data_IF_104819066317
#
_entry.id   IF_104819066317
#
_cell.length_a   1.000
_cell.length_b   1.000
_cell.length_c   1.000
_cell.angle_alpha   90.00
_cell.angle_beta   90.00
_cell.angle_gamma   90.00
#
_symmetry.space_group_name_H-M   'P 1'
#
loop_
_entity.id
_entity.type
_entity.pdbx_description
1 polymer ?
#
# COMPACT_ATOMS: atom_id res chain seq x y z
N UNK A 1 -29.48 -26.04 -7.52
CA UNK A 1 -30.98 -26.29 -6.92
C UNK A 1 -31.99 -25.23 -7.36
N UNK A 2 -32.72 -25.59 -7.95
CA UNK A 2 -34.26 -25.08 -8.34
C UNK A 2 -34.70 -25.21 -7.20
N UNK A 3 -34.90 -24.68 -5.68
CA UNK A 3 -36.41 -24.84 -4.96
C UNK A 3 -37.24 -24.39 -5.17
N UNK A 4 -38.22 -24.73 -5.20
CA UNK A 4 -39.58 -25.09 -5.25
C UNK A 4 -39.89 -24.47 -3.90
N UNK A 5 -40.06 -22.66 -3.72
CA UNK A 5 -41.19 -21.84 -3.18
C UNK A 5 -41.85 -20.76 -3.57
N UNK A 6 -42.51 -21.65 -4.86
CA UNK A 6 -43.59 -20.64 -4.94
C UNK A 6 -44.53 -20.84 -3.74
N UNK A 7 -44.48 -20.14 -2.78
CA UNK A 7 -46.06 -19.78 -2.30
C UNK A 7 -47.17 -19.19 -2.55
N UNK A 8 -48.32 -20.03 -3.08
CA UNK A 8 -49.75 -19.63 -3.74
C UNK A 8 -49.81 -18.62 -2.31
N UNK A 9 -49.63 -17.36 -2.20
CA UNK A 9 -50.16 -16.46 -1.63
C UNK A 9 -51.68 -16.34 -2.05
N UNK A 10 -52.27 -16.37 -1.08
CA UNK A 10 -54.10 -16.20 -1.31
C UNK A 10 -54.24 -14.95 -1.79
N UNK A 11 -54.97 -15.69 -3.53
CA UNK A 11 -54.88 -14.45 -4.20
C UNK A 11 -56.10 -13.19 -3.52
N UNK A 12 -55.43 -12.07 -3.38
CA UNK A 12 -56.45 -11.18 -2.17
C UNK A 12 -57.46 -11.34 -2.79
N UNK A 13 -59.18 -11.19 -1.92
CA UNK A 13 -60.45 -11.75 -2.73
C UNK A 13 -61.05 -10.30 -1.66
N UNK A 14 -62.34 -10.28 -2.71
CA UNK A 14 -63.52 -9.41 -2.12
C UNK A 14 -64.50 -9.63 -0.73
N UNK A 15 -64.01 -9.46 0.40
CA UNK A 15 -64.41 -9.95 1.54
C UNK A 15 -66.03 -9.88 1.39
N UNK A 16 -66.98 -9.26 0.86
CA UNK A 16 -68.32 -9.86 0.44
C UNK A 16 -68.44 -10.74 -0.41
N UNK A 17 -67.72 -11.10 -1.41
CA UNK A 17 -68.50 -11.97 -2.38
C UNK A 17 -67.18 -12.58 -3.23
N UNK A 18 -66.25 -12.97 -2.43
CA UNK A 18 -64.30 -13.60 -3.11
C UNK A 18 -64.04 -13.11 -4.18
N UNK A 19 -64.69 -11.95 -4.95
CA UNK A 19 -64.09 -11.78 -6.38
C UNK A 19 -62.77 -11.67 -5.78
N UNK A 20 -61.49 -12.29 -6.84
CA UNK A 20 -60.30 -12.22 -7.24
C UNK A 20 -60.27 -10.41 -7.17
N UNK A 21 -58.77 -10.05 -7.13
CA UNK A 21 -58.28 -8.74 -7.25
C UNK A 21 -59.36 -7.75 -6.84
N UNK A 22 -59.80 -7.67 -5.59
CA UNK A 22 -60.85 -6.19 -5.55
C UNK A 22 -59.88 -5.12 -5.38
N UNK A 23 -60.52 -3.87 -6.44
CA UNK A 23 -59.44 -2.82 -6.73
C UNK A 23 -59.75 -1.73 -5.85
N UNK A 24 -60.57 -2.01 -4.87
CA UNK A 24 -60.81 -1.15 -3.52
C UNK A 24 -60.52 -1.22 -2.21
N UNK A 25 -60.40 -0.63 -1.56
CA UNK A 25 -60.16 -0.84 0.08
C UNK A 25 -60.91 -0.25 0.94
N UNK A 26 -61.57 -0.38 2.44
CA UNK A 26 -61.93 0.61 3.05
C UNK A 26 -60.93 0.45 4.26
N UNK A 27 -60.44 1.65 4.50
CA UNK A 27 -59.09 2.01 5.20
C UNK A 27 -59.79 1.66 6.54
N UNK A 28 -60.75 2.07 6.97
CA UNK A 28 -61.75 2.33 8.47
C UNK A 28 -62.22 0.51 9.00
N UNK A 29 -62.75 0.03 7.84
CA UNK A 29 -63.12 -1.45 7.93
C UNK A 29 -62.09 -2.72 7.74
N UNK A 30 -60.85 -1.97 7.57
CA UNK A 30 -59.68 -2.62 6.79
C UNK A 30 -60.18 -4.11 5.52
N UNK A 31 -60.92 -3.52 4.59
CA UNK A 31 -61.83 -4.62 3.83
C UNK A 31 -61.38 -4.63 2.55
N UNK A 32 -61.61 -5.54 1.69
CA UNK A 32 -61.07 -5.54 0.42
C UNK A 32 -62.29 -5.53 -0.32
N UNK A 33 -63.05 -4.72 -1.09
CA UNK A 33 -64.19 -4.65 -2.26
C UNK A 33 -63.56 -4.57 -3.77
N UNK A 34 -64.65 -5.50 -3.99
CA UNK A 34 -65.24 -5.46 -5.72
C UNK A 34 -66.04 -4.28 -5.41
N UNK A 35 -65.88 -3.70 -7.12
CA UNK A 35 -66.78 -2.67 -7.21
C UNK A 35 -68.02 -2.57 -7.25
N UNK A 36 -68.91 -3.52 -7.36
CA UNK A 36 -70.01 -3.79 -7.18
C UNK A 36 -70.27 -4.33 -5.71
N UNK A 37 -69.27 -4.64 -5.01
CA UNK A 37 -69.93 -5.19 -3.84
C UNK A 37 -69.41 -3.06 -2.82
N UNK A 38 -68.92 -2.35 -2.71
CA UNK A 38 -68.53 -0.82 -2.27
C UNK A 38 -70.20 -0.48 -2.09
N UNK A 39 -71.14 0.00 -3.34
CA UNK A 39 -72.72 -0.03 -2.80
C UNK A 39 -73.03 -0.54 -1.99
N UNK A 40 -72.95 -1.64 -1.62
CA UNK A 40 -73.62 -2.98 -0.66
C UNK A 40 -72.51 -2.30 0.64
N UNK A 41 -71.34 -2.23 1.05
CA UNK A 41 -70.63 -1.93 1.86
C UNK A 41 -71.38 -0.53 2.34
N UNK A 42 -71.43 0.55 1.41
CA UNK A 42 -71.79 1.78 2.51
C UNK A 42 -72.74 2.01 2.56
N UNK A 43 -73.61 1.40 2.19
CA UNK A 43 -75.16 1.29 2.85
C UNK A 43 -75.23 1.12 3.99
N UNK A 44 -74.24 0.69 4.96
CA UNK A 44 -73.96 0.29 6.43
C UNK A 44 -73.88 1.71 7.35
N UNK A 45 -74.72 2.15 7.62
CA UNK A 45 -74.83 3.26 8.22
C UNK A 45 -74.45 3.44 9.91
N UNK A 46 -73.93 1.98 10.32
CA UNK A 46 -73.49 2.15 11.37
C UNK A 46 -72.08 2.78 12.13
N UNK A 47 -71.21 2.77 10.68
CA UNK A 47 -69.90 3.04 10.90
C UNK A 47 -69.41 4.05 9.87
N UNK A 48 -68.45 4.90 9.95
CA UNK A 48 -67.86 5.95 8.72
C UNK A 48 -67.02 4.95 8.26
N UNK A 49 -67.38 5.05 6.49
CA UNK A 49 -66.28 4.51 5.75
C UNK A 49 -65.33 5.50 4.69
N UNK A 50 -64.21 4.55 4.82
CA UNK A 50 -63.46 5.46 3.70
C UNK A 50 -62.69 4.46 2.29
N UNK A 51 -62.99 4.47 1.44
CA UNK A 51 -62.85 3.84 0.37
C UNK A 51 -61.96 4.52 -0.39
N UNK A 52 -60.71 3.88 -0.40
CA UNK A 52 -59.96 4.16 -1.39
C UNK A 52 -59.41 3.20 -2.37
N UNK A 53 -58.86 2.98 -3.56
CA UNK A 53 -57.77 2.26 -4.38
C UNK A 53 -57.32 1.63 -3.23
N UNK A 54 -57.05 0.18 -3.54
CA UNK A 54 -56.27 -0.97 -3.09
C UNK A 54 -54.96 -0.43 -2.64
N UNK A 55 -53.75 0.36 -3.86
CA UNK A 55 -52.80 0.76 -3.97
C UNK A 55 -52.70 1.33 -2.26
N UNK A 56 -53.61 2.04 -2.19
CA UNK A 56 -53.67 3.33 -0.91
C UNK A 56 -53.95 2.57 0.43
N UNK A 57 -53.82 1.61 0.82
CA UNK A 57 -54.36 0.40 1.42
C UNK A 57 -53.07 1.40 3.09
N UNK A 58 -54.16 1.39 3.92
CA UNK A 58 -52.78 1.87 5.15
C UNK A 58 -52.43 3.35 5.01
N UNK A 59 -52.85 4.54 4.11
CA UNK A 59 -52.65 5.62 4.09
C UNK A 59 -52.84 6.48 5.23
N UNK A 60 -54.07 5.88 6.14
CA UNK A 60 -54.64 6.52 6.96
C UNK A 60 -54.68 5.85 8.42
N UNK A 61 -53.88 6.38 9.42
CA UNK A 61 -53.04 5.79 10.59
C UNK A 61 -53.92 6.10 11.22
N UNK A 62 -54.41 5.08 12.04
CA UNK A 62 -54.89 5.40 13.61
C UNK A 62 -54.08 6.36 14.70
N UNK A 63 -55.43 7.15 14.74
CA UNK A 63 -54.34 8.26 16.04
C UNK A 63 -53.72 7.62 17.22
N UNK A 64 -52.99 7.89 17.36
CA UNK A 64 -52.03 7.78 18.92
C UNK A 64 -53.24 8.50 20.30
N UNK A 65 -53.29 9.76 19.62
CA UNK A 65 -54.08 10.08 21.53
C UNK A 65 -55.88 9.66 20.74
N UNK A 66 -55.93 9.20 19.91
CA UNK A 66 -57.81 9.19 19.87
C UNK A 66 -58.32 7.81 18.86
N UNK A 67 -58.08 6.97 19.72
CA UNK A 67 -57.80 5.43 19.50
C UNK A 67 -59.26 4.86 18.29
N UNK A 68 -60.19 5.96 18.55
CA UNK A 68 -61.52 5.69 17.41
C UNK A 68 -61.39 6.16 16.31
N UNK A 69 -60.61 7.12 16.08
CA UNK A 69 -60.29 8.15 15.45
C UNK A 69 -59.06 7.90 14.43
N UNK A 70 -59.41 8.23 12.55
CA UNK A 70 -58.20 7.58 11.74
C UNK A 70 -57.69 9.44 11.13
N UNK A 71 -56.43 9.32 11.27
CA UNK A 71 -56.06 10.46 10.71
C UNK A 71 -56.11 10.53 9.21
N UNK A 72 -56.88 11.57 8.53
CA UNK A 72 -56.94 11.94 7.21
C UNK A 72 -56.25 13.33 6.90
N UNK A 73 -55.77 13.75 8.10
CA UNK A 73 -54.84 15.12 7.22
C UNK A 73 -53.47 15.05 8.36
N UNK A 74 -52.52 15.79 7.45
CA UNK A 74 -50.86 15.72 8.24
C UNK A 74 -50.42 17.31 8.39
N UNK A 75 -50.17 17.09 9.62
CA UNK A 75 -49.90 18.48 10.23
C UNK A 75 -48.29 18.43 9.85
N UNK A 76 -48.04 19.38 8.61
CA UNK A 76 -46.84 19.59 7.66
C UNK A 76 -46.18 20.61 8.77
N UNK A 77 -46.26 21.10 9.64
CA UNK A 77 -45.59 21.82 10.68
C UNK A 77 -44.13 20.91 11.57
N UNK A 78 -45.28 19.77 12.23
CA UNK A 78 -44.93 18.64 12.79
C UNK A 78 -44.30 17.52 12.35
N UNK A 79 -44.96 17.03 11.06
CA UNK A 79 -44.82 16.23 10.45
C UNK A 79 -45.31 14.64 10.86
N UNK A 80 -46.42 14.85 10.90
CA UNK A 80 -47.23 13.87 11.92
C UNK A 80 -48.74 13.85 11.34
N UNK A 81 -49.35 12.30 11.20
CA UNK A 81 -50.89 12.26 10.90
C UNK A 81 -51.66 12.91 11.94
N UNK A 82 -53.14 13.67 11.78
CA UNK A 82 -53.14 14.17 12.90
C UNK A 82 -55.45 13.73 12.89
N UNK A 83 -56.12 13.78 13.06
CA UNK A 83 -57.11 13.29 12.67
C UNK A 83 -58.31 14.47 13.19
N UNK A 84 -59.60 14.76 12.96
CA UNK A 84 -60.39 15.44 13.47
C UNK A 84 -60.33 16.20 14.89
N UNK A 85 -60.30 15.20 15.63
CA UNK A 85 -60.14 15.99 17.72
C UNK A 85 -59.01 16.57 17.59
N UNK A 86 -57.51 15.90 17.11
CA UNK A 86 -56.63 16.71 16.99
C UNK A 86 -56.36 18.10 16.52
N UNK A 87 -57.16 18.14 15.50
CA UNK A 87 -57.10 19.47 14.44
C UNK A 87 -58.26 20.45 15.21
N UNK A 88 -59.26 19.92 16.09
CA UNK A 88 -59.57 20.70 16.78
C UNK A 88 -58.88 21.52 18.33
N UNK A 89 -58.38 20.56 18.70
CA UNK A 89 -57.60 20.75 20.21
C UNK A 89 -56.57 22.00 19.51
N UNK A 90 -56.36 22.42 20.48
CA UNK A 90 -55.62 23.53 20.87
C UNK A 90 -53.94 23.17 20.38
N UNK A 91 -53.40 21.98 20.47
CA UNK A 91 -52.02 21.76 20.22
C UNK A 91 -51.70 21.89 18.66
N UNK A 92 -52.94 21.65 17.83
CA UNK A 92 -52.52 21.39 16.48
C UNK A 92 -53.67 22.65 15.53
N UNK A 93 -54.74 23.66 16.57
CA UNK A 93 -55.04 24.54 16.13
C UNK A 93 -54.33 25.25 14.92
N UNK A 94 -53.51 25.81 15.47
CA UNK A 94 -52.22 26.87 14.88
C UNK A 94 -51.83 26.33 13.60
N UNK A 95 -51.12 24.86 13.28
CA UNK A 95 -50.38 24.34 12.81
C UNK A 95 -51.00 24.52 11.13
N UNK A 96 -49.84 24.21 10.11
CA UNK A 96 -50.80 23.94 9.00
C UNK A 96 -50.77 22.65 8.87
N UNK A 97 -52.12 22.06 8.06
CA UNK A 97 -52.40 20.84 7.42
C UNK A 97 -52.93 20.80 6.08
N UNK A 98 -52.49 19.74 5.87
CA UNK A 98 -52.72 19.37 4.59
C UNK A 98 -52.96 17.75 4.35
N UNK A 99 -53.69 17.86 3.09
CA UNK A 99 -54.71 16.05 2.92
C UNK A 99 -53.64 15.19 3.09
N UNK A 100 -53.58 14.24 3.40
CA UNK A 100 -52.10 13.39 3.45
C UNK A 100 -52.28 12.48 2.17
N UNK A 101 -53.24 12.37 1.28
CA UNK A 101 -52.89 11.97 0.03
C UNK A 101 -52.20 12.72 -0.68
N UNK A 102 -52.59 13.99 -0.58
CA UNK A 102 -51.63 14.93 -1.60
C UNK A 102 -50.74 14.92 -1.00
N UNK A 103 -49.79 15.15 0.60
CA UNK A 103 -48.49 15.45 0.90
C UNK A 103 -47.76 13.96 0.57
N UNK A 104 -48.64 12.58 0.49
CA UNK A 104 -47.81 11.20 0.64
C UNK A 104 -47.44 11.33 -1.39
N UNK A 105 -47.95 11.82 -1.93
CA UNK A 105 -48.80 11.70 -3.60
C UNK A 105 -46.64 12.83 -4.07
N UNK A 106 -46.93 13.98 -3.36
CA UNK A 106 -46.02 14.74 -2.91
C UNK A 106 -44.29 14.47 -2.50
N UNK A 107 -44.49 13.40 -1.61
CA UNK A 107 -43.04 13.21 -0.87
C UNK A 107 -42.85 11.37 -1.59
N UNK A 108 -43.73 11.02 -2.16
CA UNK A 108 -43.25 9.93 -3.10
C UNK A 108 -42.49 10.37 -4.27
N UNK A 109 -42.79 11.78 -5.13
CA UNK A 109 -41.77 12.03 -6.09
C UNK A 109 -40.63 11.78 -6.15
N UNK A 110 -39.84 12.80 -5.05
CA UNK A 110 -38.35 12.64 -5.02
C UNK A 110 -37.81 11.49 -4.76
N UNK A 111 -38.63 11.16 -3.93
CA UNK A 111 -38.24 9.55 -3.58
C UNK A 111 -38.20 8.36 -4.77
N UNK A 112 -38.60 8.33 -5.64
CA UNK A 112 -38.72 7.65 -6.66
C UNK A 112 -37.09 8.79 -7.49
N UNK A 113 -37.73 9.70 -7.90
CA UNK A 113 -36.10 10.51 -8.08
C UNK A 113 -34.94 10.11 -7.88
N UNK A 114 -34.68 10.13 -6.24
CA UNK A 114 -33.72 9.70 -5.35
C UNK A 114 -33.47 8.05 -5.87
N UNK A 115 -34.40 7.44 -5.87
CA UNK A 115 -33.84 5.56 -6.42
C UNK A 115 -33.57 5.26 -7.52
N UNK A 116 -34.15 6.30 -8.71
CA UNK A 116 -33.71 6.16 -9.88
C UNK A 116 -32.36 6.51 -10.53
N UNK A 117 -31.91 7.54 -9.79
CA UNK A 117 -30.72 8.49 -9.63
C UNK A 117 -29.35 6.99 -8.95
N UNK A 118 -30.03 6.52 -7.70
CA UNK A 118 -29.25 5.86 -7.17
C UNK A 118 -29.02 4.86 -8.29
N UNK A 119 -30.41 4.42 -8.64
CA UNK A 119 -29.95 2.54 -9.86
C UNK A 119 -29.25 2.95 -10.59
N UNK A 120 -29.44 4.20 -11.26
CA UNK A 120 -29.19 3.66 -13.00
C UNK A 120 -28.11 5.02 -13.01
N UNK A 121 -27.27 5.87 -12.38
CA UNK A 121 -26.41 6.81 -12.04
C UNK A 121 -25.11 6.46 -10.92
N UNK A 122 -25.73 6.08 -9.75
CA UNK A 122 -24.73 6.72 -8.95
C UNK A 122 -23.88 4.89 -8.76
N UNK A 123 -25.20 4.36 -8.47
CA UNK A 123 -24.32 2.87 -8.28
C UNK A 123 -24.07 2.06 -9.73
N UNK A 124 -24.02 2.24 -10.71
CA UNK A 124 -23.15 1.70 -11.53
C UNK A 124 -21.76 2.17 -11.31
N UNK A 125 -21.76 3.54 -10.94
CA UNK A 125 -20.68 3.77 -11.07
C UNK A 125 -19.26 3.48 -10.08
N UNK A 126 -19.89 3.07 -8.67
CA UNK A 126 -19.21 3.01 -7.77
C UNK A 126 -18.60 1.17 -8.10
N UNK A 127 -20.15 0.24 -8.91
CA UNK A 127 -19.71 -1.09 -9.12
C UNK A 127 -18.28 -1.28 -10.12
N UNK A 128 -18.24 0.22 -11.33
CA UNK A 128 -16.89 0.21 -12.16
C UNK A 128 -15.72 0.20 -11.32
N UNK A 129 -15.92 1.36 -10.57
CA UNK A 129 -15.09 1.83 -9.75
C UNK A 129 -14.47 0.98 -8.89
N UNK A 130 -15.17 0.06 -7.96
CA UNK A 130 -15.05 -1.37 -7.25
C UNK A 130 -14.26 -2.61 -8.50
N UNK A 131 -14.71 -2.60 -9.65
CA UNK A 131 -14.15 -3.48 -10.56
C UNK A 131 -12.52 -3.09 -10.79
N UNK A 132 -12.40 -1.71 -10.80
CA UNK A 132 -10.59 -1.88 -10.83
C UNK A 132 -9.49 -2.05 -9.85
N UNK A 133 -10.42 -2.16 -9.13
CA UNK A 133 -9.40 -2.39 -7.43
C UNK A 133 -8.72 -3.79 -7.55
N UNK A 134 -9.32 -4.79 -8.09
CA UNK A 134 -8.52 -6.15 -8.28
C UNK A 134 -7.54 -5.90 -9.21
N UNK A 135 -7.96 -5.39 -10.18
CA UNK A 135 -6.56 -4.89 -11.56
C UNK A 135 -5.46 -3.96 -10.75
N UNK A 136 -6.03 -3.15 -10.09
CA UNK A 136 -4.89 -2.56 -9.36
C UNK A 136 -3.58 -3.13 -8.01
N UNK A 137 -4.43 -4.05 -7.50
CA UNK A 137 -3.74 -4.85 -6.71
C UNK A 137 -3.22 -5.84 -7.18
N UNK A 138 -3.57 -7.19 -8.42
CA UNK A 138 -2.88 -7.23 -9.42
C UNK A 138 -1.44 -6.57 -9.97
N UNK A 139 -1.93 -5.42 -10.34
CA UNK A 139 -0.52 -4.77 -10.81
C UNK A 139 0.56 -4.17 -9.35
N UNK A 140 0.08 -3.80 -8.57
CA UNK A 140 0.98 -3.36 -7.54
C UNK A 140 1.73 -5.11 -6.74
N UNK A 141 0.74 -6.36 -7.61
CA UNK A 141 1.83 -7.07 -6.21
C UNK A 141 2.97 -8.10 -7.82
N UNK A 142 2.29 -7.75 -9.01
CA UNK A 142 2.94 -8.04 -10.46
C UNK A 142 4.28 -7.08 -10.26
N UNK A 143 4.52 -5.57 -9.71
CA UNK A 143 5.60 -4.68 -9.46
C UNK A 143 6.37 -5.27 -8.29
N UNK A 144 5.62 -5.25 -7.24
CA UNK A 144 6.92 -6.40 -5.95
C UNK A 144 7.47 -7.43 -6.17
N UNK A 145 7.05 -8.62 -7.17
CA UNK A 145 7.48 -9.24 -7.43
C UNK A 145 8.42 -9.38 -8.38
N UNK A 146 8.55 -8.29 -9.31
CA UNK A 146 9.80 -8.18 -10.11
C UNK A 146 10.91 -7.19 -9.39
N UNK A 147 10.66 -6.14 -8.32
CA UNK A 147 11.50 -5.82 -7.59
C UNK A 147 12.53 -6.51 -7.00
N UNK A 148 11.75 -7.36 -5.87
CA UNK A 148 12.00 -8.55 -5.61
C UNK A 148 13.61 -9.74 -6.33
N UNK A 149 12.65 -10.27 -7.61
CA UNK A 149 13.45 -11.09 -8.87
C UNK A 149 14.51 -10.26 -8.79
N UNK A 150 14.61 -8.51 -9.27
CA UNK A 150 15.46 -8.16 -9.53
C UNK A 150 16.54 -7.67 -8.26
N UNK A 151 16.56 -8.08 -7.18
CA UNK A 151 17.04 -7.64 -5.94
C UNK A 151 17.75 -8.94 -6.27
N UNK A 152 17.18 -10.29 -5.84
CA UNK A 152 17.77 -11.46 -6.01
C UNK A 152 18.51 -11.39 -6.72
N UNK A 153 18.60 -11.14 -7.86
CA UNK A 153 19.31 -11.52 -8.96
C UNK A 153 20.20 -10.44 -8.87
N UNK A 154 20.60 -9.53 -8.15
CA UNK A 154 21.86 -8.59 -8.15
C UNK A 154 22.71 -9.29 -7.15
N UNK A 155 21.86 -10.05 -6.08
CA UNK A 155 22.60 -11.19 -4.89
C UNK A 155 23.31 -12.06 -5.38
N UNK A 156 22.40 -12.41 -6.42
CA UNK A 156 23.59 -13.97 -7.53
C UNK A 156 24.67 -13.27 -8.07
N UNK A 157 24.38 -12.21 -8.77
CA UNK A 157 25.93 -11.33 -9.03
C UNK A 157 26.82 -11.32 -8.33
N UNK A 158 26.68 -10.40 -6.96
CA UNK A 158 27.03 -10.23 -5.82
C UNK A 158 28.24 -11.53 -5.59
N UNK A 159 27.52 -13.03 -5.42
CA UNK A 159 28.03 -13.66 -4.92
C UNK A 159 28.88 -14.51 -6.03
N UNK A 160 28.76 -14.39 -7.14
CA UNK A 160 29.37 -15.10 -7.86
C UNK A 160 30.89 -14.34 -8.03
N UNK A 161 30.92 -13.37 -7.84
CA UNK A 161 31.97 -12.24 -8.23
C UNK A 161 32.96 -12.32 -6.66
N UNK A 162 32.34 -12.77 -5.71
CA UNK A 162 33.29 -13.12 -4.92
C UNK A 162 33.49 -14.42 -4.37
N UNK A 163 32.84 -15.19 -5.40
CA UNK A 163 33.41 -16.65 -5.21
C UNK A 163 34.96 -17.19 -6.75
N UNK A 164 34.41 -15.92 -7.50
CA UNK A 164 35.35 -15.84 -8.47
C UNK A 164 36.33 -15.52 -7.94
N UNK A 165 36.62 -14.32 -6.96
CA UNK A 165 38.04 -13.58 -6.56
C UNK A 165 38.64 -14.78 -5.57
N UNK A 166 37.84 -15.78 -4.89
CA UNK A 166 38.30 -16.57 -3.70
C UNK A 166 38.47 -17.64 -4.83
N UNK A 167 38.26 -18.35 -5.86
CA UNK A 167 38.62 -18.78 -6.66
C UNK A 167 40.21 -18.50 -7.19
N UNK A 168 40.16 -17.48 -7.39
CA UNK A 168 41.01 -16.72 -8.02
C UNK A 168 42.17 -17.08 -6.89
N UNK A 169 42.39 -16.97 -5.77
CA UNK A 169 43.04 -16.90 -4.57
C UNK A 169 43.24 -18.26 -4.57
N UNK A 170 42.03 -18.95 -4.27
CA UNK A 170 42.88 -20.59 -4.21
C UNK A 170 43.92 -20.99 -5.18
N UNK A 171 43.60 -20.56 -6.76
CA UNK A 171 44.62 -21.20 -7.72
C UNK A 171 45.65 -20.54 -7.61
N UNK A 172 46.10 -19.59 -7.18
CA UNK A 172 47.33 -18.92 -6.61
C UNK A 172 47.37 -20.24 -5.19
N UNK A 173 47.30 -20.22 -4.41
CA UNK A 173 47.72 -20.77 -3.54
C UNK A 173 48.79 -22.19 -4.26
N UNK A 174 47.10 -22.83 -4.86
CA UNK A 174 47.92 -24.07 -5.76
C UNK A 174 49.10 -24.05 -6.83
N UNK A 175 49.29 -22.71 -7.21
CA UNK A 175 50.55 -22.26 -8.03
C UNK A 175 51.49 -22.35 -7.39
N UNK A 176 51.43 -21.72 -6.07
CA UNK A 176 52.57 -21.53 -4.91
C UNK A 176 53.44 -23.08 -4.51
N UNK A 177 51.92 -23.82 -4.15
CA UNK A 177 52.32 -25.22 -3.03
C UNK A 177 53.11 -26.07 -4.63
N UNK A 178 52.69 -25.80 -5.73
CA UNK A 178 53.11 -26.67 -6.94
C UNK A 178 54.77 -26.23 -7.34
N UNK A 179 54.90 -24.83 -7.20
CA UNK A 179 56.34 -24.20 -7.43
C UNK A 179 57.39 -24.79 -5.79
N UNK A 180 56.79 -24.97 -4.69
CA UNK A 180 57.47 -25.70 -3.70
C UNK A 180 57.72 -27.40 -3.75
N UNK A 181 56.75 -27.38 -4.16
CA UNK A 181 56.82 -28.99 -4.41
C UNK A 181 57.97 -29.92 -5.71
N UNK A 182 57.85 -28.75 -6.49
CA UNK A 182 58.53 -28.70 -8.08
C UNK A 182 60.40 -28.26 -7.24
N UNK A 183 60.54 -27.80 -6.73
CA UNK A 183 61.74 -27.24 -5.48
C UNK A 183 62.28 -28.57 -4.47
N UNK A 184 61.01 -28.80 -3.62
CA UNK A 184 61.83 -30.27 -2.97
C UNK A 184 62.14 -31.57 -4.16
N UNK A 185 61.72 -31.54 -4.84
CA UNK A 185 61.54 -32.83 -6.02
C UNK A 185 63.07 -32.36 -6.14
N UNK A 186 63.02 -31.58 -6.89
CA UNK A 186 64.76 -31.37 -7.64
C UNK A 186 66.15 -31.68 -6.53
N UNK A 187 65.45 -30.77 -5.42
CA UNK A 187 66.49 -30.85 -4.59
C UNK A 187 66.56 -32.59 -4.02
N UNK A 188 65.52 -33.10 -4.18
CA UNK A 188 65.72 -34.78 -3.74
C UNK A 188 66.64 -35.36 -4.76
N UNK A 189 66.10 -35.49 -6.19
CA UNK A 189 66.85 -36.00 -7.32
C UNK A 189 68.53 -35.57 -7.29
N UNK A 190 68.76 -34.25 -6.55
CA UNK A 190 69.95 -33.75 -6.37
C UNK A 190 71.01 -34.58 -5.69
N UNK A 191 70.04 -35.39 -4.14
CA UNK A 191 70.61 -35.86 -3.07
C UNK A 191 70.72 -37.34 -3.81
N UNK A 192 69.83 -37.49 -4.08
CA UNK A 192 69.81 -39.13 -4.51
C UNK A 192 70.66 -39.56 -5.76
N UNK A 193 71.11 -38.63 -6.98
CA UNK A 193 72.29 -38.86 -7.68
C UNK A 193 73.27 -38.27 -6.91
N UNK A 194 73.46 -37.80 -6.17
CA UNK A 194 75.05 -37.53 -5.11
C UNK A 194 75.28 -39.03 -4.18
N UNK A 195 73.90 -39.21 -3.95
CA UNK A 195 74.33 -40.93 -2.99
C UNK A 195 74.46 -41.77 -3.96
N UNK A 196 73.88 -41.78 -4.83
CA UNK A 196 74.22 -43.26 -6.07
C UNK A 196 75.80 -43.20 -6.66
N UNK A 197 76.72 -41.86 -6.74
CA UNK A 197 77.80 -41.48 -7.05
C UNK A 197 78.88 -41.87 -6.01
N UNK A 198 78.39 -41.44 -4.85
CA UNK A 198 78.97 -41.98 -3.41
C UNK A 198 79.01 -43.57 -3.32
N UNK A 199 77.95 -44.43 -3.32
CA UNK A 199 77.93 -45.18 -3.42
C UNK A 199 78.79 -46.30 -4.39
N UNK A 200 78.33 -45.86 -5.58
CA UNK A 200 79.49 -46.26 -6.64
C UNK A 200 81.00 -46.55 -6.24
N UNK A 201 81.55 -44.93 -5.57
CA UNK A 201 82.60 -45.11 -5.53
C UNK A 201 82.86 -45.55 -4.25
N UNK A 202 82.59 -46.06 -2.86
CA UNK A 202 82.33 -47.18 -2.62
C UNK A 202 82.98 -48.62 -2.71
N UNK A 203 82.29 -49.02 -3.63
CA UNK A 203 82.51 -50.19 -4.52
C UNK A 203 83.81 -50.48 -4.86
N UNK A 204 83.76 -49.15 -5.84
CA UNK A 204 84.89 -49.45 -6.74
C UNK A 204 86.19 -49.34 -5.38
N UNK A 205 86.47 -48.32 -4.48
CA UNK A 205 87.18 -48.57 -3.56
C UNK A 205 87.84 -49.74 -2.85
N UNK A 206 86.63 -49.83 -2.58
CA UNK A 206 86.62 -51.63 -1.84
C UNK A 206 87.28 -52.51 -2.96
N UNK A 207 86.89 -52.76 -4.19
CA UNK A 207 87.52 -53.36 -5.11
C UNK A 207 88.79 -53.81 -5.39
N UNK A 208 89.24 -52.05 -5.57
CA UNK A 208 90.36 -51.76 -5.38
C UNK A 208 91.39 -52.11 -4.14
N UNK A 209 90.99 -52.34 -3.66
CA UNK A 209 91.49 -52.32 -1.68
C UNK A 209 91.42 -54.07 -1.84
N UNK A 210 91.08 -54.96 -2.42
CA UNK A 210 90.65 -56.47 -2.78
C UNK A 210 91.77 -56.95 -3.46
N UNK A 211 92.65 -55.85 -4.63
CA UNK A 211 93.23 -56.48 -5.68
C UNK A 211 95.16 -55.95 -4.94
N UNK A 212 95.60 -57.31 -6.02
CA UNK A 212 97.26 -56.90 -5.64
C UNK A 212 97.75 -55.83 -6.73
N UNK A 213 97.42 -55.17 -7.42
CA UNK A 213 97.94 -54.73 -8.38
C UNK A 213 98.64 -53.51 -8.40
N UNK A 214 99.52 -52.97 -7.88
CA UNK A 214 101.02 -51.89 -7.46
C UNK A 214 100.03 -50.86 -8.12
N UNK A 215 99.93 -51.11 -10.10
CA UNK A 215 99.65 -49.92 -11.15
C UNK A 215 98.37 -49.42 -11.07
N UNK A 216 96.90 -49.78 -10.08
CA UNK A 216 96.23 -49.68 -10.06
C UNK A 216 96.03 -48.70 -9.04
N UNK A 217 96.93 -48.47 -8.22
CA UNK A 217 97.00 -48.11 -6.35
C UNK A 217 97.92 -46.84 -6.94
N UNK A 218 98.83 -46.73 -7.90
CA UNK A 218 99.54 -45.76 -7.84
C UNK A 218 98.50 -44.72 -8.89
N UNK A 219 97.93 -45.30 -9.69
CA UNK A 219 97.00 -43.93 -10.10
C UNK A 219 95.57 -43.80 -9.34
N UNK A 220 95.29 -44.26 -7.98
CA UNK A 220 94.40 -43.82 -7.35
C UNK A 220 94.69 -42.12 -6.89
N UNK A 221 93.64 -41.14 -7.40
CA UNK A 221 93.31 -40.12 -6.90
C UNK A 221 92.01 -39.86 -5.88
N UNK A 222 92.35 -39.53 -4.71
CA UNK A 222 91.44 -39.12 -3.51
C UNK A 222 89.96 -38.38 -4.21
N UNK A 223 88.74 -38.36 -4.03
CA UNK A 223 87.80 -37.92 -4.40
C UNK A 223 86.75 -37.64 -3.47
N UNK A 224 87.55 -37.71 -2.42
CA UNK A 224 86.67 -37.53 -1.05
C UNK A 224 86.13 -36.33 -0.60
N UNK A 225 87.10 -35.47 -0.99
CA UNK A 225 86.39 -33.87 -0.99
C UNK A 225 85.04 -33.25 -1.73
N UNK A 226 85.24 -34.03 -3.06
CA UNK A 226 84.13 -33.58 -4.07
C UNK A 226 82.88 -33.76 -3.22
N UNK A 227 82.62 -34.87 -2.50
CA UNK A 227 81.43 -35.61 -1.64
C UNK A 227 81.00 -34.99 -0.47
N UNK A 228 82.08 -33.73 0.23
CA UNK A 228 81.69 -33.00 1.71
C UNK A 228 81.03 -32.15 1.34
N UNK A 229 80.60 -31.69 0.74
CA UNK A 229 80.14 -30.59 0.57
C UNK A 229 78.43 -31.14 0.46
N UNK A 230 77.40 -30.55 0.71
CA UNK A 230 75.97 -31.37 0.64
C UNK A 230 75.61 -30.77 -0.62
N UNK A 231 74.56 -31.10 -1.50
CA UNK A 231 73.81 -30.04 -2.35
C UNK A 231 73.44 -28.96 -1.89
N UNK A 232 73.04 -27.86 -1.77
CA UNK A 232 72.63 -26.62 -1.27
C UNK A 232 71.03 -27.08 -1.43
N UNK A 233 70.91 -26.54 0.69
CA UNK A 233 69.94 -26.12 1.05
C UNK A 233 68.95 -25.40 0.72
N UNK A 234 68.01 -25.55 0.59
CA UNK A 234 66.83 -24.39 -0.11
C UNK A 234 66.04 -24.33 1.17
N UNK A 235 65.34 -23.22 1.59
CA UNK A 235 64.73 -22.80 2.25
C UNK A 235 63.90 -21.77 1.99
N UNK A 236 62.08 -22.32 2.43
CA UNK A 236 61.15 -21.74 1.80
C UNK A 236 60.46 -21.18 3.03
N UNK A 237 60.08 -20.02 2.67
CA UNK A 237 59.05 -18.74 3.58
C UNK A 237 57.80 -19.35 3.24
N UNK A 238 56.98 -20.04 3.62
CA UNK A 238 55.32 -20.16 3.65
C UNK A 238 54.74 -19.18 3.83
N UNK A 239 53.47 -18.79 3.15
CA UNK A 239 52.26 -17.64 2.70
C UNK A 239 51.39 -18.32 3.98
N UNK A 240 50.87 -17.02 4.20
CA UNK A 240 50.05 -16.49 5.26
C UNK A 240 48.56 -16.02 4.98
N UNK A 241 47.45 -16.24 5.17
CA UNK A 241 46.30 -15.61 4.57
C UNK A 241 45.90 -14.80 6.00
N UNK A 242 45.58 -13.49 5.89
CA UNK A 242 45.12 -12.63 7.06
C UNK A 242 43.51 -12.33 6.85
N UNK A 243 42.53 -12.86 7.02
CA UNK A 243 40.90 -12.25 6.69
C UNK A 243 40.66 -10.98 7.08
N UNK A 244 40.40 -9.88 6.63
CA UNK A 244 39.77 -8.78 7.11
C UNK A 244 38.55 -8.67 7.09
N UNK A 245 37.96 -7.83 8.65
CA UNK A 245 36.42 -7.26 8.67
C UNK A 245 35.66 -6.73 7.66
N UNK A 246 34.38 -7.47 7.65
CA UNK A 246 33.48 -7.65 6.37
C UNK A 246 32.56 -5.78 6.85
N UNK A 247 32.69 -5.21 6.10
CA UNK A 247 32.03 -3.77 6.48
C UNK A 247 30.95 -3.96 5.73
N UNK A 248 29.63 -3.56 5.99
CA UNK A 248 28.43 -3.95 5.44
C UNK A 248 27.62 -2.68 4.66
N UNK A 249 28.17 -1.82 5.33
CA UNK A 249 27.85 -0.22 3.97
C UNK A 249 28.26 -0.61 2.81
N UNK A 250 29.73 -0.61 2.71
CA UNK A 250 30.61 -1.10 1.57
C UNK A 250 29.87 -2.17 0.50
N UNK A 251 28.94 -2.95 1.19
CA UNK A 251 28.64 -4.26 0.00
C UNK A 251 27.38 -3.55 0.24
N UNK A 252 26.51 -2.90 1.04
CA UNK A 252 24.93 -2.52 0.51
C UNK A 252 25.04 -1.41 -0.54
N UNK A 253 26.47 -0.71 -0.46
CA UNK A 253 26.56 0.15 -1.90
C UNK A 253 27.34 -0.43 -3.08
N UNK A 254 27.57 -1.56 -3.35
CA UNK A 254 27.59 -2.58 -4.16
C UNK A 254 26.32 -3.48 -4.66
N UNK A 255 25.34 -3.21 -3.66
CA UNK A 255 24.07 -3.76 -4.31
C UNK A 255 23.18 -3.15 -4.58
N UNK A 256 23.18 -1.77 -4.47
CA UNK A 256 22.35 -0.56 -4.63
C UNK A 256 21.33 0.21 -3.66
N UNK A 257 20.38 0.71 -4.21
CA UNK A 257 19.56 1.13 -2.96
C UNK A 257 18.11 1.00 -3.35
N UNK A 258 16.74 1.12 -2.49
CA UNK A 258 15.51 0.80 -2.67
C UNK A 258 14.67 1.96 -2.63
N UNK A 259 14.27 3.02 -3.53
CA UNK A 259 12.97 3.86 -3.71
C UNK A 259 11.39 3.60 -2.33
N UNK A 260 11.22 3.91 -1.33
CA UNK A 260 9.86 4.43 -0.50
C UNK A 260 8.75 4.08 -1.52
N UNK A 261 8.11 3.53 -1.23
CA UNK A 261 6.48 3.57 -1.88
C UNK A 261 6.34 5.00 -1.10
N UNK A 262 5.77 6.13 -2.26
CA UNK A 262 4.41 6.96 -1.88
C UNK A 262 2.93 6.57 -1.99
N UNK A 263 2.38 7.03 -1.36
CA UNK A 263 0.64 6.51 -1.13
C UNK A 263 0.09 8.16 -1.27
N UNK A 264 -0.40 8.33 -2.43
CA UNK A 264 -0.92 9.81 -2.68
C UNK A 264 -2.14 9.47 -2.59
N UNK A 265 -3.74 10.39 -1.92
CA UNK A 265 -5.10 10.09 -2.65
C UNK A 265 -5.37 11.72 -2.99
N UNK A 266 -5.57 11.38 -4.05
CA UNK A 266 -5.71 12.70 -4.65
C UNK A 266 -7.51 13.11 -4.77
N UNK A 267 -8.23 14.30 -4.35
CA UNK A 267 -9.32 14.44 -4.79
C UNK A 267 -9.77 14.87 -6.43
N UNK A 268 -10.59 14.36 -7.14
CA UNK A 268 -11.11 14.32 -8.38
C UNK A 268 -11.79 15.98 -8.69
N UNK A 269 -12.29 16.44 -7.43
CA UNK A 269 -12.91 18.08 -7.14
C UNK A 269 -11.88 18.39 -5.97
N UNK A 270 -11.44 19.91 -6.26
CA UNK A 270 -11.24 20.77 -5.51
C UNK A 270 -12.19 20.93 -4.40
N UNK A 271 -11.99 20.62 -2.58
CA UNK A 271 -13.18 20.51 -2.05
C UNK A 271 -12.39 22.08 -0.75
N UNK A 272 -12.84 22.53 -0.69
CA UNK A 272 -12.47 24.08 0.33
C UNK A 272 -12.65 23.03 1.72
N UNK A 273 -11.72 22.49 2.28
CA UNK A 273 -11.32 22.30 4.11
C UNK A 273 -11.44 22.91 4.70
N UNK A 274 -11.05 24.26 5.18
CA UNK A 274 -11.11 25.50 5.57
C UNK A 274 -10.56 26.62 5.13
N UNK A 275 -11.51 27.69 5.81
CA UNK A 275 -10.87 28.82 5.90
C UNK A 275 -10.23 29.63 6.20
N UNK A 276 -9.10 30.08 6.62
CA UNK A 276 -8.22 30.74 7.41
C UNK A 276 -7.96 32.19 7.66
N UNK A 277 -7.95 33.11 8.49
CA UNK A 277 -7.76 34.54 8.41
C UNK A 277 -6.31 34.47 8.78
N UNK A 278 -5.16 34.94 7.87
CA UNK A 278 -4.09 35.40 8.03
C UNK A 278 -3.48 36.47 8.89
N UNK A 279 -2.37 36.96 9.24
CA UNK A 279 -2.05 37.75 9.67
C UNK A 279 -1.76 38.76 8.77
N UNK A 280 -1.33 38.52 7.70
CA UNK A 280 -1.14 39.36 6.30
C UNK A 280 -2.43 40.12 5.88
N UNK A 281 -2.13 41.28 5.39
CA UNK A 281 -2.51 42.33 4.97
C UNK A 281 -3.21 42.13 3.60
N UNK A 282 -2.67 41.65 3.21
CA UNK A 282 -2.28 41.34 1.59
C UNK A 282 -1.75 39.68 1.41
N UNK A 283 -2.65 38.70 0.93
CA UNK A 283 -1.36 37.46 1.05
C UNK A 283 -1.36 37.04 -0.44
N UNK A 284 0.27 37.56 -0.77
CA UNK A 284 0.90 37.18 -2.02
C UNK A 284 1.35 35.96 -2.44
N UNK A 285 2.14 35.11 -1.28
CA UNK A 285 2.05 34.06 -2.01
C UNK A 285 1.89 33.11 -0.72
N UNK A 286 1.49 31.66 -1.40
CA UNK A 286 1.22 30.24 -0.26
C UNK A 286 2.24 29.21 -0.98
N UNK A 287 2.56 28.67 -0.23
CA UNK A 287 3.79 27.51 -0.16
C UNK A 287 3.25 26.76 0.64
N UNK A 288 3.19 25.28 0.33
CA UNK A 288 2.99 24.44 1.36
C UNK A 288 4.34 23.43 1.47
N UNK A 289 4.20 23.46 2.86
CA UNK A 289 5.78 22.67 3.59
C UNK A 289 5.08 21.58 3.65
N UNK A 290 3.99 20.90 3.83
CA UNK A 290 3.09 19.36 4.21
C UNK A 290 1.79 19.88 4.23
N UNK A 291 1.17 18.28 4.00
CA UNK A 291 -0.34 18.49 3.91
C UNK A 291 -1.13 19.42 4.68
N UNK A 292 -0.25 19.92 6.32
CA UNK A 292 -1.10 20.29 7.02
C UNK A 292 -0.16 21.38 7.33
N UNK A 293 0.71 22.36 6.98
CA UNK A 293 1.55 23.53 7.39
C UNK A 293 1.67 24.13 5.69
N UNK A 294 1.42 25.42 5.76
CA UNK A 294 1.52 26.15 4.43
C UNK A 294 2.13 27.74 4.95
N UNK A 295 3.30 28.05 4.44
CA UNK A 295 3.95 28.93 4.64
C UNK A 295 3.47 30.26 3.51
N UNK A 296 2.82 31.79 4.24
CA UNK A 296 2.22 32.61 3.50
C UNK A 296 3.44 33.93 3.66
N UNK A 297 3.19 34.68 2.41
CA UNK A 297 3.62 35.56 2.76
C UNK A 297 2.78 37.00 1.99
N UNK A 298 2.86 38.18 2.82
CA UNK A 298 2.06 38.88 2.30
C UNK A 298 2.61 40.77 1.99
N UNK A 299 2.79 41.88 2.16
CA UNK A 299 3.53 42.85 1.66
C UNK A 299 4.34 43.53 2.43
N UNK A 300 4.86 42.29 3.61
CA UNK A 300 5.89 42.90 4.48
C UNK A 300 7.06 41.78 4.71
N UNK A 301 7.98 42.02 5.38
CA UNK A 301 9.53 41.31 5.63
C UNK A 301 9.36 40.31 6.34
N UNK A 302 7.81 39.64 6.63
CA UNK A 302 7.62 38.43 7.34
C UNK A 302 6.92 37.12 6.79
N UNK A 303 7.59 36.35 6.71
CA UNK A 303 7.21 34.86 6.15
C UNK A 303 6.35 34.40 7.52
N UNK A 304 5.22 33.19 7.27
CA UNK A 304 4.23 33.08 8.09
C UNK A 304 4.01 32.17 7.82
N UNK A 305 4.29 30.94 8.93
CA UNK A 305 4.00 29.25 9.01
C UNK A 305 2.63 29.21 9.25
N UNK A 306 1.62 28.99 8.80
CA UNK A 306 0.06 28.35 9.18
C UNK A 306 0.02 26.62 9.12
N UNK A 307 -0.75 26.55 10.42
CA UNK A 307 -1.73 24.99 10.12
C UNK A 307 -2.60 25.07 9.99
N UNK A 308 -3.75 24.35 9.42
CA UNK A 308 -5.23 24.15 8.60
C UNK A 308 -5.79 24.77 10.01
N UNK A 309 -6.26 24.80 10.30
CA UNK A 309 -6.59 25.58 11.81
C UNK A 309 -6.15 27.03 12.01
N UNK A 310 -5.76 27.73 10.93
CA UNK A 310 -5.05 29.08 11.06
C UNK A 310 -4.33 29.46 12.15
N UNK A 311 -3.73 28.80 12.96
CA UNK A 311 -3.01 28.82 14.03
C UNK A 311 -1.52 29.26 13.58
N UNK A 312 -0.80 30.50 13.83
CA UNK A 312 0.31 30.83 13.25
C UNK A 312 1.52 29.81 14.38
N UNK A 313 1.93 29.15 13.22
CA UNK A 313 3.22 28.09 14.06
C UNK A 313 4.26 29.07 14.19
N UNK A 314 4.84 29.52 13.14
CA UNK A 314 6.18 30.22 13.43
C UNK A 314 6.23 31.58 12.14
N UNK A 315 7.05 32.72 12.58
CA UNK A 315 7.39 33.68 11.75
C UNK A 315 8.94 33.84 11.47
N UNK A 316 9.22 34.41 10.35
CA UNK A 316 10.88 34.63 9.93
C UNK A 316 10.69 35.45 9.10
N UNK A 317 11.82 36.42 9.37
CA UNK A 317 11.54 38.16 9.20
C UNK A 317 12.85 37.77 7.95
N UNK A 318 12.93 38.55 7.21
CA UNK A 318 14.29 38.56 5.97
C UNK A 318 15.17 39.23 6.77
N UNK A 319 16.52 38.42 6.49
CA UNK A 319 17.68 39.48 6.48
C UNK A 319 17.73 40.58 6.19
N UNK A 320 17.28 41.32 4.76
CA UNK A 320 17.73 42.30 4.14
C UNK A 320 16.66 43.32 4.16
N UNK A 321 15.56 42.55 5.42
CA UNK A 321 14.39 43.70 5.61
C UNK A 321 13.56 44.13 4.78
N UNK A 322 13.81 43.28 3.29
CA UNK A 322 12.99 43.91 2.31
C UNK A 322 12.19 43.09 1.64
N UNK A 323 10.59 43.44 1.20
CA UNK A 323 9.55 42.16 0.97
C UNK A 323 10.29 41.03 -0.07
N UNK A 324 10.18 39.77 0.34
CA UNK A 324 10.39 38.75 -0.50
C UNK A 324 9.68 38.62 -2.07
N UNK A 325 10.00 38.49 -2.93
CA UNK A 325 9.40 38.47 -4.00
C UNK A 325 8.38 36.55 -3.97
N UNK A 326 9.08 35.97 -3.92
CA UNK A 326 8.92 34.79 -4.19
C UNK A 326 9.12 33.94 -3.05
N UNK A 327 8.61 32.47 -2.57
CA UNK A 327 9.06 31.67 -1.80
C UNK A 327 9.10 30.44 -2.30
N UNK A 328 10.10 29.69 -1.96
CA UNK A 328 10.21 28.06 -2.33
C UNK A 328 10.45 27.22 -0.84
N UNK A 329 9.51 26.43 -1.06
CA UNK A 329 10.01 25.62 -0.06
C UNK A 329 10.64 24.01 -0.09
N UNK A 330 11.79 23.37 0.74
CA UNK A 330 12.06 22.38 0.43
C UNK A 330 11.99 21.50 1.93
N UNK A 331 11.92 20.25 2.15
CA UNK A 331 11.67 19.73 3.26
C UNK A 331 12.54 19.80 4.88
N UNK A 332 13.43 20.42 4.13
CA UNK A 332 14.36 21.24 4.97
C UNK A 332 14.62 22.90 5.48
N UNK A 333 14.46 23.42 3.99
CA UNK A 333 14.61 24.95 4.47
C UNK A 333 13.46 25.20 3.46
N UNK A 334 13.44 26.87 3.40
CA UNK A 334 12.21 27.92 2.74
C UNK A 334 13.83 28.88 2.00
N UNK A 335 13.41 29.13 0.91
CA UNK A 335 14.21 29.81 -0.11
C UNK A 335 13.73 31.25 -0.30
N UNK A 336 13.84 32.63 -0.39
CA UNK A 336 13.45 33.62 -0.94
C UNK A 336 13.77 34.45 -1.43
N UNK A 337 13.55 34.65 -2.76
CA UNK A 337 14.07 35.99 -3.55
C UNK A 337 13.81 37.20 -3.17
N UNK A 338 15.05 37.83 -2.78
CA UNK A 338 14.61 39.33 -3.05
C UNK A 338 14.87 40.11 -4.43
N UNK A 339 15.11 41.31 -4.77
CA UNK A 339 15.26 41.93 -6.08
C UNK A 339 17.11 42.21 -5.80
N UNK A 340 17.54 42.07 -4.96
CA UNK A 340 18.94 42.24 -4.44
C UNK A 340 19.51 41.02 -4.51
N UNK A 341 18.74 39.61 -4.20
CA UNK A 341 19.54 38.24 -4.34
C UNK A 341 19.03 37.22 -3.54
N UNK A 342 19.09 36.27 -3.41
CA UNK A 342 18.29 35.31 -2.89
C UNK A 342 19.44 35.35 -1.11
N UNK A 343 17.98 35.64 -0.05
CA UNK A 343 17.76 35.57 1.15
C UNK A 343 18.17 34.12 1.68
N UNK A 344 18.93 33.16 2.38
CA UNK A 344 19.26 32.08 3.05
C UNK A 344 19.03 32.09 4.72
#
# INVERSE_FOLDING_TARGET
MEDSMYSLQDAIRCHLCETPVPPKHCDICHIHLCKACVGKHLSDQSRNHYILPFKLRGITPKCTKHFKEVCKQLCTTCNIPVCPLCVASHEHEKHKKEDILTWFEYKRAPMQNDLQDLEKSIYPRYQEAAKSIPVQRAGVNKRCRKLKTALDKQGEVLHTEIDTIIQGMKLKIDEMDAQHMAAIDRHEVAINHTITEITQTILDLKRLLETSDVGLFSEYITRTEEFKVLPAYFQVTLPTFTPQLINREQIRQQIGSLSELAITFLLDEPRILTCTLTECRDVLSVSCLSDSELWTRGGDNIMRLYNLQGELLRSLKTKSGNEPQDMAVTRVEILCTLITGIDL
#
